data_IF_182833337761
#
_entry.id   IF_182833337761
#
_cell.length_a   1.000
_cell.length_b   1.000
_cell.length_c   1.000
_cell.angle_alpha   90.00
_cell.angle_beta   90.00
_cell.angle_gamma   90.00
#
_symmetry.space_group_name_H-M   'P 1'
#
loop_
_entity.id
_entity.type
_entity.pdbx_description
1 polymer ?
#
# COMPACT_ATOMS: atom_id res chain seq x y z
N UNK A 1 0.03 -28.16 8.99
CA UNK A 1 -1.15 -28.93 9.63
C UNK A 1 -0.04 -29.84 10.09
N UNK A 2 -0.60 -29.88 11.64
CA UNK A 2 0.73 -30.58 12.13
C UNK A 2 -0.47 -31.61 13.24
N UNK A 3 -0.22 -32.63 12.76
CA UNK A 3 -1.01 -33.73 13.68
C UNK A 3 -0.48 -33.80 15.27
N UNK A 4 -1.07 -33.86 16.25
CA UNK A 4 -0.59 -34.38 17.35
C UNK A 4 -0.86 -35.83 17.97
N UNK A 5 -0.13 -36.46 18.78
CA UNK A 5 -0.14 -37.87 18.99
C UNK A 5 -1.63 -38.57 18.73
N UNK A 6 -2.23 -37.34 19.80
CA UNK A 6 -3.86 -38.10 20.02
C UNK A 6 -5.01 -37.53 18.75
N UNK A 7 -4.59 -37.57 17.75
CA UNK A 7 -5.02 -37.72 16.50
C UNK A 7 -5.92 -36.10 16.14
N UNK A 8 -5.23 -34.87 17.13
CA UNK A 8 -5.59 -34.00 17.02
C UNK A 8 -5.14 -32.93 15.96
N UNK A 9 -5.53 -32.20 15.22
CA UNK A 9 -4.92 -31.25 13.92
C UNK A 9 -4.55 -29.78 14.28
N UNK A 10 -3.68 -29.14 14.29
CA UNK A 10 -3.30 -28.07 14.67
C UNK A 10 -2.83 -27.36 13.67
N UNK A 11 -3.62 -26.29 12.94
CA UNK A 11 -3.65 -25.48 11.95
C UNK A 11 -3.35 -23.87 11.56
N UNK A 12 -2.26 -23.72 11.27
CA UNK A 12 -1.40 -22.22 11.45
C UNK A 12 -1.97 -21.61 9.95
N UNK A 13 -1.90 -20.15 10.23
CA UNK A 13 -1.80 -19.24 9.21
C UNK A 13 -0.70 -18.34 9.07
N UNK A 14 -0.53 -17.78 8.18
CA UNK A 14 0.59 -16.52 8.88
C UNK A 14 2.18 -16.70 9.22
N UNK A 15 2.51 -15.96 10.16
CA UNK A 15 3.99 -16.67 10.97
C UNK A 15 3.25 -17.22 12.16
N UNK A 16 2.66 -18.23 11.80
CA UNK A 16 2.23 -19.11 13.13
C UNK A 16 1.12 -18.83 13.98
N UNK A 17 0.12 -18.12 13.27
CA UNK A 17 -1.06 -17.96 14.05
C UNK A 17 -1.79 -19.39 13.90
N UNK A 18 -2.08 -19.52 15.39
CA UNK A 18 -3.11 -21.00 15.32
C UNK A 18 -4.44 -20.15 14.52
N UNK A 19 -5.21 -21.31 13.71
CA UNK A 19 -6.73 -21.27 13.68
C UNK A 19 -7.44 -22.38 14.63
N UNK A 20 -6.75 -23.70 14.86
CA UNK A 20 -7.60 -24.84 15.05
C UNK A 20 -5.98 -25.27 15.87
N UNK A 21 -6.66 -25.26 17.37
CA UNK A 21 -5.20 -25.94 18.61
C UNK A 21 -6.29 -26.86 19.34
N UNK A 22 -6.14 -27.95 19.30
CA UNK A 22 -6.83 -28.80 19.97
C UNK A 22 -8.18 -28.83 19.43
N UNK A 23 -8.99 -28.77 20.69
CA UNK A 23 -10.39 -28.07 20.96
C UNK A 23 -10.99 -26.62 20.15
N UNK A 24 -9.74 -26.31 20.20
CA UNK A 24 -10.44 -24.50 20.18
C UNK A 24 -9.99 -24.06 18.53
N UNK A 25 -10.84 -23.15 18.11
CA UNK A 25 -10.83 -22.80 17.01
C UNK A 25 -10.65 -20.69 16.75
N UNK A 26 -10.08 -20.10 16.21
CA UNK A 26 -9.61 -18.76 16.13
C UNK A 26 -9.60 -18.14 14.85
N UNK A 27 -10.79 -17.06 14.68
CA UNK A 27 -11.02 -16.81 13.32
C UNK A 27 -10.49 -15.85 12.54
N UNK A 28 -10.10 -15.50 11.88
CA UNK A 28 -9.85 -14.40 10.74
C UNK A 28 -11.41 -13.43 10.26
N UNK A 29 -10.40 -12.25 10.19
CA UNK A 29 -11.75 -11.10 9.53
C UNK A 29 -11.15 -10.00 8.84
N UNK A 30 -11.97 -9.56 8.45
CA UNK A 30 -11.48 -8.55 7.30
C UNK A 30 -11.43 -7.60 7.74
N UNK A 31 -10.59 -6.67 7.63
CA UNK A 31 -9.88 -5.22 9.06
C UNK A 31 -9.13 -4.28 7.73
N UNK A 32 -9.57 -2.76 7.80
CA UNK A 32 -8.48 -1.75 6.85
C UNK A 32 -7.33 -2.40 7.39
N UNK A 33 -6.41 -2.15 6.53
CA UNK A 33 -5.14 -1.88 6.51
C UNK A 33 -4.17 -1.10 7.28
N UNK A 34 -3.01 -1.49 8.09
CA UNK A 34 -2.64 -0.42 8.85
C UNK A 34 -1.78 0.80 7.78
N UNK A 35 -1.42 0.48 6.78
CA UNK A 35 -1.08 2.05 5.83
C UNK A 35 -1.59 2.36 4.91
N UNK A 36 -2.93 1.93 4.89
CA UNK A 36 -4.01 2.48 3.97
C UNK A 36 -5.21 2.28 4.37
N UNK A 37 -5.69 2.84 4.71
CA UNK A 37 -7.82 1.95 5.58
C UNK A 37 -8.98 2.30 4.10
N UNK A 38 -8.10 2.37 2.76
CA UNK A 38 -8.87 2.18 1.76
C UNK A 38 -8.88 0.87 1.25
N UNK A 39 -7.83 0.12 1.63
CA UNK A 39 -7.29 -1.36 1.32
C UNK A 39 -8.25 -2.20 2.67
N UNK A 40 -8.39 -3.37 2.25
CA UNK A 40 -8.41 -4.36 3.48
C UNK A 40 -7.16 -5.60 3.57
N UNK A 41 -7.05 -5.55 5.00
CA UNK A 41 -6.15 -6.93 5.02
C UNK A 41 -6.70 -7.41 6.20
N UNK A 42 -6.15 -8.77 6.32
CA UNK A 42 -6.24 -9.98 7.35
C UNK A 42 -6.25 -9.42 8.74
N UNK A 43 -7.17 -9.30 9.55
CA UNK A 43 -6.87 -9.06 10.68
C UNK A 43 -7.27 -11.01 11.45
N UNK A 44 -6.37 -11.30 12.24
CA UNK A 44 -6.65 -12.22 13.89
C UNK A 44 -7.17 -12.06 14.74
N UNK A 45 -8.46 -12.54 14.80
CA UNK A 45 -9.65 -12.40 15.89
C UNK A 45 -8.93 -13.21 17.54
N UNK A 46 -8.16 -12.20 18.15
CA UNK A 46 -7.82 -12.82 19.70
C UNK A 46 -8.30 -12.45 21.10
N UNK A 47 -8.24 -13.38 22.09
CA UNK A 47 -8.90 -12.88 23.43
C UNK A 47 -8.53 -11.22 23.73
N UNK A 48 -7.42 -10.94 23.22
CA UNK A 48 -7.08 -9.56 24.03
C UNK A 48 -7.59 -8.19 22.79
N UNK A 49 -8.21 -8.79 21.57
CA UNK A 49 -8.36 -8.38 20.63
C UNK A 49 -7.89 -8.48 19.24
N UNK A 50 -8.18 -7.68 18.08
CA UNK A 50 -8.33 -7.97 16.67
C UNK A 50 -6.50 -7.61 16.38
N UNK A 51 -5.63 -8.63 15.69
CA UNK A 51 -4.39 -8.00 15.48
C UNK A 51 -4.18 -8.16 13.62
N UNK A 52 -3.73 -7.20 13.01
CA UNK A 52 -3.35 -7.21 11.94
C UNK A 52 -2.33 -7.92 11.89
N UNK A 53 -2.70 -9.11 10.30
CA UNK A 53 -1.38 -10.06 9.83
C UNK A 53 -1.16 -9.39 8.58
N UNK A 54 0.11 -9.07 8.55
CA UNK A 54 0.78 -8.54 7.24
C UNK A 54 0.63 -9.64 5.84
N UNK A 55 0.32 -8.90 5.15
CA UNK A 55 -0.69 -9.64 3.48
C UNK A 55 0.72 -10.45 3.23
N UNK A 56 2.17 -9.87 3.43
CA UNK A 56 3.41 -10.98 3.13
C UNK A 56 3.25 -12.37 3.81
N UNK A 57 2.49 -12.18 4.84
CA UNK A 57 2.38 -13.73 5.75
C UNK A 57 1.32 -14.44 5.23
N UNK A 58 0.81 -13.88 4.70
CA UNK A 58 -0.34 -14.76 3.97
C UNK A 58 -0.49 -15.21 2.95
N UNK A 59 0.71 -16.57 3.27
CA UNK A 59 0.80 -17.68 1.93
C UNK A 59 -0.23 -18.26 1.63
N UNK A 60 -0.17 -19.02 0.48
CA UNK A 60 -1.34 -20.03 -0.20
C UNK A 60 -2.67 -19.70 -0.17
N UNK A 61 -3.18 -20.89 -1.04
CA UNK A 61 -4.91 -20.29 -1.89
C UNK A 61 -5.10 -19.54 -2.33
N UNK A 62 -6.26 -19.40 -2.71
CA UNK A 62 -7.14 -18.07 -2.63
C UNK A 62 -6.58 -16.64 -2.50
N UNK A 63 -6.64 -16.67 -1.33
CA UNK A 63 -6.36 -15.55 -0.14
C UNK A 63 -4.68 -15.28 -0.47
N UNK A 64 -3.97 -15.72 -0.10
CA UNK A 64 -2.46 -15.79 -0.66
C UNK A 64 -2.51 -15.19 -2.36
N UNK A 65 -3.01 -15.62 -3.15
CA UNK A 65 -3.16 -15.05 -4.40
C UNK A 65 -3.79 -13.81 -5.24
N UNK A 66 -4.53 -13.07 -3.90
CA UNK A 66 -5.40 -12.05 -4.51
C UNK A 66 -4.72 -10.99 -3.10
N UNK A 67 -3.84 -11.21 -2.42
CA UNK A 67 -2.71 -10.25 -1.61
C UNK A 67 -2.06 -9.95 -2.63
N UNK A 68 -1.15 -11.50 -3.30
CA UNK A 68 0.24 -11.38 -4.60
C UNK A 68 -0.54 -10.73 -5.81
N UNK A 69 -1.63 -10.51 -6.33
CA UNK A 69 -2.29 -9.88 -7.23
C UNK A 69 -1.95 -8.39 -6.88
N UNK A 70 -2.90 -7.94 -5.83
CA UNK A 70 -2.96 -6.65 -5.47
C UNK A 70 -1.26 -6.06 -5.45
N UNK A 71 -0.51 -6.73 -4.75
CA UNK A 71 0.74 -6.02 -4.11
C UNK A 71 1.59 -6.02 -5.44
N UNK A 72 1.76 -7.19 -6.38
CA UNK A 72 2.54 -7.17 -7.42
C UNK A 72 2.15 -6.95 -8.86
N UNK A 73 0.97 -7.05 -9.18
CA UNK A 73 0.03 -6.28 -10.66
C UNK A 73 -1.12 -5.26 -10.16
N UNK A 74 -1.77 -5.25 -9.15
CA UNK A 74 -2.69 -4.07 -9.76
C UNK A 74 -2.02 -3.27 -8.85
N UNK A 75 -1.38 -2.98 -7.78
CA UNK A 75 -0.23 -1.33 -7.26
C UNK A 75 0.28 -0.98 -8.43
N UNK A 76 1.32 -1.77 -8.77
CA UNK A 76 2.54 -1.38 -9.85
C UNK A 76 1.57 -0.85 -11.39
N UNK A 77 0.84 -1.69 -11.62
CA UNK A 77 0.04 -0.91 -12.75
C UNK A 77 -0.42 0.14 -12.26
N UNK A 78 -1.36 0.40 -11.58
CA UNK A 78 -1.75 1.85 -10.90
C UNK A 78 -0.74 3.11 -10.74
N UNK A 79 0.15 2.75 -10.41
CA UNK A 79 1.30 3.33 -10.35
C UNK A 79 1.88 3.86 -11.41
N UNK A 80 1.77 3.31 -12.77
CA UNK A 80 2.60 3.25 -13.38
C UNK A 80 1.74 3.96 -14.46
N UNK A 81 0.37 3.75 -14.11
CA UNK A 81 -0.75 4.71 -15.27
C UNK A 81 -1.07 5.95 -14.72
N UNK A 82 -0.82 6.39 -13.37
CA UNK A 82 -0.59 7.72 -12.36
C UNK A 82 0.69 8.33 -13.27
N UNK A 83 1.25 7.60 -12.91
CA UNK A 83 2.74 8.23 -13.81
C UNK A 83 2.76 9.08 -14.82
N UNK A 84 2.40 8.33 -15.66
CA UNK A 84 1.65 8.70 -17.20
C UNK A 84 0.87 9.31 -16.94
N UNK A 85 -0.26 10.11 -16.41
CA UNK A 85 -0.63 10.72 -16.62
C UNK A 85 -0.37 11.74 -16.13
N UNK A 86 0.03 11.89 -14.94
CA UNK A 86 0.75 13.22 -14.51
C UNK A 86 2.18 13.64 -15.24
N UNK A 87 3.07 12.61 -16.34
CA UNK A 87 3.90 13.28 -16.73
C UNK A 87 3.14 14.12 -18.59
N UNK A 88 2.01 13.10 -19.07
CA UNK A 88 1.54 13.98 -20.05
C UNK A 88 0.36 15.33 -19.81
N UNK A 89 0.08 15.34 -18.64
CA UNK A 89 -0.61 16.63 -17.96
C UNK A 89 0.73 17.75 -17.46
N UNK A 90 2.00 17.64 -16.91
CA UNK A 90 2.48 18.54 -17.20
C UNK A 90 3.33 18.89 -18.35
N UNK A 91 3.85 17.78 -19.53
CA UNK A 91 4.82 18.20 -20.90
C UNK A 91 3.08 19.12 -21.57
N UNK A 92 2.48 18.80 -21.70
CA UNK A 92 1.11 19.55 -22.23
C UNK A 92 0.45 20.70 -21.93
N UNK A 93 0.53 20.87 -20.59
CA UNK A 93 0.42 22.29 -19.58
C UNK A 93 2.09 22.98 -20.18
N UNK A 94 3.04 22.37 -19.85
CA UNK A 94 4.13 23.23 -19.73
C UNK A 94 4.33 23.70 -21.50
N UNK A 95 4.06 23.29 -22.53
CA UNK A 95 4.01 23.24 -23.53
C UNK A 95 2.64 24.25 -24.23
N UNK A 96 1.54 24.52 -23.76
CA UNK A 96 0.39 24.74 -23.70
C UNK A 96 0.98 26.90 -23.21
N UNK A 97 1.67 26.76 -22.31
CA UNK A 97 2.14 27.72 -21.21
C UNK A 97 3.02 28.25 -22.63
N UNK A 98 3.32 28.04 -23.12
CA UNK A 98 4.93 28.62 -24.18
C UNK A 98 3.74 29.23 -25.69
N UNK A 99 2.40 28.88 -25.74
CA UNK A 99 1.77 29.06 -26.60
C UNK A 99 0.87 30.22 -26.05
N UNK A 100 -0.11 30.75 -27.06
CA UNK A 100 -0.87 31.95 -26.95
C UNK A 100 -1.98 31.24 -28.08
N UNK A 101 -3.10 31.88 -27.29
CA UNK A 101 -4.93 31.34 -27.43
C UNK A 101 -5.08 32.34 -29.22
N UNK A 102 -6.55 31.92 -29.49
CA UNK A 102 -6.87 32.80 -30.84
C UNK A 102 -7.18 34.18 -30.23
N UNK A 103 -7.09 34.68 -28.75
CA UNK A 103 -7.62 35.74 -28.28
C UNK A 103 -5.86 36.83 -27.94
N UNK A 104 -4.99 35.89 -28.63
CA UNK A 104 -3.45 36.89 -28.13
C UNK A 104 -3.68 36.85 -25.99
N UNK A 105 -3.78 35.74 -25.45
CA UNK A 105 -3.33 35.30 -24.14
C UNK A 105 -2.40 34.26 -24.16
N UNK A 106 -1.34 34.75 -23.08
CA UNK A 106 -1.34 33.27 -22.98
C UNK A 106 -1.71 31.56 -22.41
N UNK A 107 -1.70 30.65 -23.18
CA UNK A 107 -1.52 29.66 -22.66
C UNK A 107 -1.89 29.05 -20.71
N UNK A 108 -2.72 28.55 -20.71
CA UNK A 108 -2.55 28.31 -19.12
C UNK A 108 -2.65 26.79 -19.05
N UNK A 109 -2.88 26.04 -17.55
CA UNK A 109 -2.68 24.78 -17.20
C UNK A 109 -3.73 23.95 -18.31
N UNK A 110 -4.38 23.17 -19.22
CA UNK A 110 -5.22 22.69 -19.48
C UNK A 110 -5.80 21.29 -18.80
N UNK A 111 -4.84 20.33 -18.01
CA UNK A 111 -5.22 19.66 -17.14
C UNK A 111 -4.39 19.88 -15.75
N UNK A 112 -5.72 18.82 -14.87
CA UNK A 112 -5.08 19.32 -13.48
C UNK A 112 -4.81 17.49 -12.87
N UNK A 113 -3.96 16.96 -12.13
CA UNK A 113 -3.88 15.69 -11.82
C UNK A 113 -4.08 15.93 -9.71
N UNK A 114 -4.64 15.07 -9.43
CA UNK A 114 -4.30 14.58 -8.26
C UNK A 114 -2.85 14.77 -7.10
N UNK A 115 -3.23 15.91 -6.05
CA UNK A 115 -2.04 15.49 -5.28
C UNK A 115 -1.67 13.97 -4.49
N UNK A 116 -0.26 13.65 -4.36
CA UNK A 116 -0.54 12.63 -3.64
C UNK A 116 -0.92 12.16 -2.57
N UNK A 117 -1.54 10.95 -2.48
CA UNK A 117 -2.34 10.77 -1.25
C UNK A 117 -1.27 9.97 0.20
N UNK A 118 -1.28 10.88 1.28
CA UNK A 118 -0.95 10.53 2.03
C UNK A 118 -1.88 9.82 3.17
N UNK A 119 -1.39 8.70 3.79
CA UNK A 119 -2.35 8.01 4.85
C UNK A 119 -1.15 7.40 6.14
N UNK A 120 -1.52 7.84 6.99
CA UNK A 120 -0.60 7.76 8.66
C UNK A 120 -0.82 6.45 8.83
N UNK A 121 -0.20 5.66 9.36
CA UNK A 121 -0.03 4.35 10.09
C UNK A 121 -1.14 4.04 11.31
N UNK A 122 -2.02 3.00 11.13
CA UNK A 122 -2.49 3.48 12.12
C UNK A 122 -2.22 2.80 13.76
N UNK A 123 -0.84 2.48 13.80
CA UNK A 123 0.26 2.22 14.57
C UNK A 123 1.01 3.56 15.01
N UNK A 124 0.45 4.83 14.39
CA UNK A 124 1.56 6.10 14.65
C UNK A 124 1.03 6.53 15.94
N UNK A 125 1.75 6.43 17.12
CA UNK A 125 1.69 6.92 18.48
C UNK A 125 1.34 8.76 18.58
N UNK A 126 2.32 9.01 17.75
CA UNK A 126 2.49 10.40 17.56
C UNK A 126 0.88 11.49 16.82
N UNK A 127 1.23 12.71 16.89
CA UNK A 127 0.24 13.42 15.91
C UNK A 127 1.14 14.17 14.66
N UNK A 128 1.95 13.58 14.46
CA UNK A 128 3.02 13.91 13.36
C UNK A 128 2.61 13.98 11.95
N UNK A 129 2.28 14.76 11.09
CA UNK A 129 1.40 14.84 9.33
C UNK A 129 2.84 14.76 8.62
N UNK A 130 2.25 13.98 7.83
CA UNK A 130 2.94 13.95 6.41
C UNK A 130 2.31 14.65 4.84
N UNK A 131 2.83 15.54 4.39
CA UNK A 131 2.05 16.40 3.17
C UNK A 131 3.27 15.42 1.74
N UNK A 132 2.49 15.22 0.87
CA UNK A 132 3.66 15.08 -0.45
C UNK A 132 3.18 15.75 -1.73
N UNK A 133 4.23 16.33 -2.36
CA UNK A 133 4.09 17.09 -3.41
C UNK A 133 4.98 16.66 -4.71
N UNK A 134 4.48 16.90 -5.88
CA UNK A 134 4.86 16.37 -6.76
C UNK A 134 5.70 17.71 -7.36
N UNK A 135 7.27 17.66 -7.64
CA UNK A 135 7.67 18.91 -7.93
C UNK A 135 8.25 18.84 -9.36
N UNK A 136 8.71 17.28 -9.65
CA UNK A 136 9.22 16.92 -10.84
C UNK A 136 8.14 15.86 -11.38
N UNK A 137 7.19 15.98 -12.43
CA UNK A 137 6.07 14.98 -12.92
C UNK A 137 6.89 13.72 -13.86
N UNK A 138 8.35 13.86 -14.16
CA UNK A 138 9.02 13.17 -14.98
C UNK A 138 10.32 12.39 -14.94
N UNK A 139 10.30 12.92 -13.18
CA UNK A 139 11.44 12.40 -12.10
C UNK A 139 10.93 11.27 -11.12
N UNK A 140 9.53 11.07 -11.43
CA UNK A 140 9.13 9.70 -10.31
C UNK A 140 9.19 8.43 -11.05
N UNK A 141 9.52 7.42 -10.30
CA UNK A 141 9.67 6.11 -9.86
C UNK A 141 8.61 5.07 -10.44
N UNK A 142 6.72 5.74 -9.97
CA UNK A 142 5.56 5.71 -9.81
C UNK A 142 5.87 4.03 -9.25
N UNK A 143 6.13 4.22 -7.96
CA UNK A 143 5.92 3.62 -6.70
C UNK A 143 5.16 4.02 -5.43
N UNK A 144 4.49 3.59 -4.32
CA UNK A 144 4.35 3.91 -3.54
C UNK A 144 5.29 4.36 -2.65
N UNK A 145 5.42 4.90 -1.65
CA UNK A 145 6.57 5.04 -0.24
C UNK A 145 5.79 4.82 0.93
N UNK A 146 6.86 3.98 1.95
CA UNK A 146 6.61 3.75 3.44
C UNK A 146 7.43 4.23 3.71
N UNK A 147 7.05 5.81 4.50
CA UNK A 147 7.83 6.40 5.28
C UNK A 147 8.03 6.40 6.92
N UNK A 148 9.02 5.97 7.20
CA UNK A 148 9.29 5.71 9.18
C UNK A 148 9.66 6.63 9.52
N UNK A 149 9.68 7.04 10.47
CA UNK A 149 10.57 7.80 11.72
C UNK A 149 11.38 6.79 12.88
N UNK A 150 11.98 7.04 12.89
CA UNK A 150 12.60 6.21 14.22
C UNK A 150 14.03 6.70 15.23
N UNK A 151 13.79 7.09 16.16
CA UNK A 151 15.31 7.81 16.50
C UNK A 151 15.86 9.01 15.94
N UNK A 152 14.80 9.75 15.90
CA UNK A 152 15.34 11.14 15.33
C UNK A 152 15.55 11.17 13.74
N UNK A 153 15.68 9.87 13.18
CA UNK A 153 15.99 10.12 11.50
C UNK A 153 14.43 9.56 10.79
N UNK A 154 14.39 9.69 9.60
CA UNK A 154 13.43 9.35 8.71
C UNK A 154 14.08 8.43 8.19
N UNK A 155 13.03 7.73 7.53
CA UNK A 155 13.24 6.42 6.39
C UNK A 155 12.36 6.08 5.56
N UNK A 156 12.62 6.31 4.10
CA UNK A 156 11.78 5.93 2.92
C UNK A 156 12.21 4.41 2.59
N UNK A 157 10.82 3.48 2.25
CA UNK A 157 11.23 2.79 1.34
C UNK A 157 9.97 2.84 0.66
N UNK A 158 10.34 1.68 -0.83
CA UNK A 158 9.15 1.56 -1.43
C UNK A 158 8.15 0.33 -0.95
N UNK A 159 6.78 0.90 -1.52
CA UNK A 159 5.71 -0.21 -1.11
C UNK A 159 4.96 -0.19 -1.85
N UNK A 160 4.73 -1.93 -1.91
CA UNK A 160 4.65 -3.01 -0.80
C UNK A 160 6.00 -3.43 -1.05
N UNK A 161 6.82 -3.82 0.70
CA UNK A 161 7.91 -4.16 0.59
C UNK A 161 8.03 -5.70 0.10
N UNK A 162 8.34 -5.64 -1.32
CA UNK A 162 8.59 -6.98 -1.95
C UNK A 162 9.39 -6.69 -3.01
N UNK A 163 9.79 -5.53 -3.80
CA UNK A 163 10.26 -5.08 -4.88
C UNK A 163 11.61 -5.22 -4.32
N UNK A 164 12.97 -6.03 -4.05
CA UNK A 164 14.21 -6.37 -3.57
C UNK A 164 14.58 -4.93 -5.05
N UNK A 165 15.32 -4.48 -4.47
CA UNK A 165 16.47 -3.68 -5.49
C UNK A 165 17.05 -4.61 -6.26
N UNK A 166 16.99 -4.43 -7.67
CA UNK A 166 17.46 -5.04 -8.72
C UNK A 166 18.72 -4.00 -9.17
#
# INVERSE_FOLDING_TARGET
>A
MICTGDGQFNIYVGNGQALVQGNQSYQLTAVPSQYDPTQLSVGYKSPGGTVNIDDSQLGGGALGGLMDFRNNTLIPAQNSLGRLATAVAADVNAQNKLGMDANGKMGTDLFSVANPSVAPSTNNTGSGSLTASITNANAGQGYDYQVKYQGGAYTVSHYPAGSASR
#
